data_IF_950658550972
#
_entry.id   IF_950658550972
#
_cell.length_a   1.000
_cell.length_b   1.000
_cell.length_c   1.000
_cell.angle_alpha   90.00
_cell.angle_beta   90.00
_cell.angle_gamma   90.00
#
_symmetry.space_group_name_H-M   'P 1'
#
loop_
_entity.id
_entity.type
_entity.pdbx_description
1 polymer ?
#
# COMPACT_ATOMS: atom_id res chain seq x y z
N UNK A 1 11.40 0.08 -27.45
CA UNK A 1 10.27 -0.73 -26.52
C UNK A 1 10.27 -2.00 -26.18
N UNK A 2 11.26 -2.34 -24.65
CA UNK A 2 11.09 -3.67 -24.78
C UNK A 2 10.22 -4.19 -23.89
N UNK A 3 9.80 -5.18 -24.95
CA UNK A 3 8.04 -5.33 -24.23
C UNK A 3 8.25 -6.62 -23.69
N UNK A 4 8.06 -6.25 -21.95
CA UNK A 4 8.10 -7.16 -21.20
C UNK A 4 7.54 -8.84 -20.87
N UNK A 5 7.94 -9.39 -22.14
CA UNK A 5 7.46 -11.11 -21.92
C UNK A 5 6.85 -11.34 -20.17
N UNK A 6 5.29 -11.60 -20.42
CA UNK A 6 4.43 -11.80 -19.36
C UNK A 6 4.92 -12.99 -18.88
N UNK A 7 5.37 -12.46 -17.01
CA UNK A 7 5.50 -14.16 -16.28
C UNK A 7 5.14 -15.34 -16.67
N UNK A 8 3.73 -15.32 -17.02
CA UNK A 8 2.58 -16.35 -17.22
C UNK A 8 3.19 -17.06 -18.33
N UNK A 9 3.73 -16.28 -20.01
CA UNK A 9 4.34 -17.24 -20.95
C UNK A 9 6.06 -17.84 -20.86
N UNK A 10 6.67 -17.10 -19.95
CA UNK A 10 8.03 -17.51 -19.71
C UNK A 10 7.81 -18.90 -19.05
N UNK A 11 6.83 -18.95 -17.74
CA UNK A 11 6.68 -20.55 -17.17
C UNK A 11 5.97 -21.40 -17.95
N UNK A 12 4.99 -20.82 -18.49
CA UNK A 12 4.43 -21.89 -19.97
C UNK A 12 5.55 -22.61 -20.85
N UNK A 13 6.75 -21.58 -21.06
CA UNK A 13 7.75 -21.99 -21.92
C UNK A 13 8.45 -23.32 -21.29
N UNK A 14 8.91 -23.00 -19.74
CA UNK A 14 9.95 -23.55 -18.81
C UNK A 14 9.23 -24.75 -18.81
N UNK A 15 7.88 -24.63 -18.53
CA UNK A 15 7.04 -26.20 -18.57
C UNK A 15 6.79 -27.02 -19.51
N UNK A 16 6.97 -26.25 -20.60
CA UNK A 16 6.81 -27.32 -21.83
C UNK A 16 8.47 -28.06 -22.21
N UNK A 17 9.45 -26.92 -22.29
CA UNK A 17 10.96 -27.33 -22.00
C UNK A 17 10.82 -28.82 -21.01
N UNK A 18 10.55 -28.83 -19.83
CA UNK A 18 10.55 -30.12 -18.31
C UNK A 18 9.80 -31.00 -19.59
N UNK A 19 8.91 -30.66 -19.85
CA UNK A 19 7.61 -31.79 -20.11
C UNK A 19 8.15 -32.16 -21.57
N UNK A 20 8.86 -31.63 -22.57
CA UNK A 20 9.60 -32.47 -23.41
C UNK A 20 10.73 -33.20 -22.90
N UNK A 21 11.54 -32.76 -21.99
CA UNK A 21 12.73 -34.01 -21.51
C UNK A 21 12.29 -35.06 -20.67
N UNK A 22 10.94 -34.89 -19.73
CA UNK A 22 10.16 -36.05 -19.45
C UNK A 22 9.52 -36.57 -20.26
N UNK A 23 9.36 -36.36 -21.30
CA UNK A 23 8.48 -37.25 -22.16
C UNK A 23 9.92 -37.72 -23.55
N UNK A 24 11.07 -37.07 -23.88
CA UNK A 24 12.25 -37.57 -23.94
C UNK A 24 12.47 -38.82 -23.30
N UNK A 25 13.05 -38.80 -21.88
CA UNK A 25 13.44 -39.83 -21.43
C UNK A 25 12.44 -40.95 -21.20
N UNK A 26 11.41 -40.97 -21.13
CA UNK A 26 10.21 -41.77 -20.53
C UNK A 26 9.95 -42.60 -22.42
N UNK A 27 10.22 -41.82 -23.62
CA UNK A 27 10.13 -43.07 -24.60
C UNK A 27 11.29 -43.78 -24.97
N UNK A 28 12.66 -42.88 -24.00
CA UNK A 28 14.32 -43.76 -24.15
C UNK A 28 14.05 -45.13 -23.48
N UNK A 29 13.35 -45.42 -22.14
CA UNK A 29 12.84 -46.31 -21.17
C UNK A 29 11.64 -47.58 -21.89
N UNK A 30 10.90 -46.66 -23.08
CA UNK A 30 9.54 -47.97 -23.66
C UNK A 30 10.12 -48.46 -24.68
N UNK A 31 10.76 -48.07 -25.83
CA UNK A 31 10.30 -48.35 -27.31
C UNK A 31 12.26 -48.48 -27.96
N UNK A 32 13.47 -48.01 -26.71
CA UNK A 32 14.60 -47.93 -27.38
C UNK A 32 15.04 -46.37 -27.89
N UNK A 33 16.37 -46.64 -28.29
CA UNK A 33 17.49 -45.36 -28.16
C UNK A 33 16.61 -44.54 -29.47
N UNK A 34 16.20 -45.39 -30.91
CA UNK A 34 16.34 -44.69 -32.26
C UNK A 34 14.78 -44.36 -32.34
N UNK A 35 13.59 -44.79 -31.60
CA UNK A 35 12.80 -44.39 -31.32
C UNK A 35 12.15 -42.92 -30.79
N UNK A 36 13.17 -43.12 -29.00
CA UNK A 36 13.27 -41.43 -28.58
C UNK A 36 13.95 -40.71 -28.95
N UNK A 37 14.90 -40.83 -30.16
CA UNK A 37 15.52 -39.88 -31.53
C UNK A 37 14.52 -39.45 -32.00
N UNK A 38 13.79 -40.08 -32.64
CA UNK A 38 12.75 -39.38 -33.63
C UNK A 38 11.55 -38.83 -33.07
N UNK A 39 10.77 -39.37 -31.85
CA UNK A 39 10.20 -38.52 -30.90
C UNK A 39 10.66 -37.39 -30.33
N UNK A 40 12.28 -37.32 -29.73
CA UNK A 40 12.89 -36.46 -29.50
C UNK A 40 12.71 -35.12 -30.41
N UNK A 41 12.91 -35.37 -31.51
CA UNK A 41 13.47 -34.46 -32.52
C UNK A 41 12.20 -33.78 -32.79
N UNK A 42 11.00 -34.60 -33.17
CA UNK A 42 9.80 -33.91 -33.06
C UNK A 42 9.52 -32.84 -32.28
N UNK A 43 10.01 -33.71 -30.75
CA UNK A 43 9.21 -32.85 -29.60
C UNK A 43 9.84 -31.70 -29.51
N UNK A 44 11.23 -31.59 -29.91
CA UNK A 44 12.40 -30.47 -29.09
C UNK A 44 11.98 -29.00 -30.70
N UNK A 45 11.77 -29.95 -32.05
CA UNK A 45 11.15 -28.69 -33.06
C UNK A 45 10.32 -28.13 -32.98
N UNK A 46 9.10 -28.87 -32.01
CA UNK A 46 8.01 -28.10 -31.53
C UNK A 46 8.36 -27.39 -30.52
N UNK A 47 9.01 -27.32 -29.47
CA UNK A 47 9.44 -26.83 -28.77
C UNK A 47 9.83 -25.33 -29.05
N UNK A 48 11.04 -25.47 -29.94
CA UNK A 48 12.09 -24.78 -30.48
C UNK A 48 10.64 -23.64 -31.19
N UNK A 49 9.61 -23.94 -32.05
CA UNK A 49 8.96 -23.03 -32.36
C UNK A 49 7.96 -22.60 -31.86
N UNK A 50 7.46 -23.25 -30.97
CA UNK A 50 6.62 -22.40 -29.57
C UNK A 50 7.51 -21.36 -28.99
N UNK A 51 8.76 -21.44 -28.77
CA UNK A 51 9.81 -20.24 -28.16
C UNK A 51 9.91 -19.14 -29.05
N UNK A 52 9.95 -19.15 -30.44
CA UNK A 52 9.77 -18.69 -31.29
C UNK A 52 8.41 -17.62 -31.52
N UNK A 53 7.47 -18.50 -31.43
CA UNK A 53 5.96 -18.14 -30.88
C UNK A 53 5.81 -16.63 -30.28
N UNK A 54 6.60 -17.00 -29.28
CA UNK A 54 6.48 -16.64 -28.07
C UNK A 54 7.24 -15.20 -28.24
N UNK A 55 8.25 -14.90 -29.41
CA UNK A 55 8.91 -13.67 -29.12
C UNK A 55 8.40 -12.98 -30.39
N UNK A 56 7.55 -13.48 -31.04
CA UNK A 56 7.05 -12.80 -32.43
C UNK A 56 5.81 -11.92 -31.98
N UNK A 57 5.76 -10.71 -32.03
CA UNK A 57 4.21 -9.51 -31.63
C UNK A 57 3.49 -9.78 -31.68
N UNK A 58 2.38 -10.81 -31.73
CA UNK A 58 1.24 -11.43 -31.91
C UNK A 58 0.56 -11.16 -30.44
N UNK A 59 -1.04 -10.85 -30.43
CA UNK A 59 -1.93 -10.52 -29.48
C UNK A 59 -1.94 -11.50 -28.43
N UNK A 60 -1.67 -11.15 -27.06
CA UNK A 60 -1.44 -12.21 -25.76
C UNK A 60 -2.50 -13.49 -25.82
N UNK A 61 -3.93 -13.09 -26.41
CA UNK A 61 -4.85 -14.05 -25.59
C UNK A 61 -4.15 -15.11 -26.87
N UNK A 62 -3.81 -14.91 -28.50
CA UNK A 62 -3.60 -15.71 -29.21
C UNK A 62 -2.48 -16.37 -28.94
N UNK A 63 -1.63 -15.79 -28.50
CA UNK A 63 -0.18 -16.80 -28.03
C UNK A 63 -0.77 -17.61 -26.50
N UNK A 64 -2.15 -17.13 -25.69
CA UNK A 64 -2.11 -17.87 -25.37
C UNK A 64 -3.18 -19.12 -25.18
N UNK A 65 -4.00 -19.36 -26.20
CA UNK A 65 -4.68 -20.28 -26.55
C UNK A 65 -3.35 -21.20 -27.78
N UNK A 66 -2.45 -20.66 -28.45
CA UNK A 66 -1.34 -21.53 -29.25
C UNK A 66 -0.50 -22.40 -28.29
N UNK A 67 0.00 -21.87 -27.35
CA UNK A 67 0.79 -22.32 -26.83
C UNK A 67 0.73 -24.20 -26.07
N UNK A 68 -1.00 -24.22 -25.42
CA UNK A 68 -1.29 -25.39 -25.26
C UNK A 68 -1.65 -25.92 -26.29
N UNK A 69 -1.77 -25.72 -26.92
CA UNK A 69 -2.48 -26.13 -28.69
C UNK A 69 -1.04 -26.46 -29.15
N UNK A 70 -0.30 -26.07 -29.16
CA UNK A 70 1.09 -26.83 -29.78
C UNK A 70 1.64 -27.53 -29.20
N UNK A 71 1.21 -27.74 -28.04
CA UNK A 71 1.99 -28.94 -26.96
C UNK A 71 0.85 -30.08 -27.27
N UNK A 72 -0.34 -29.78 -27.39
CA UNK A 72 -1.41 -30.80 -27.96
C UNK A 72 -1.41 -31.88 -29.15
N UNK A 73 -1.10 -30.61 -30.15
CA UNK A 73 -0.72 -31.09 -31.92
C UNK A 73 0.36 -32.03 -32.03
N UNK A 74 1.54 -31.41 -31.22
CA UNK A 74 2.82 -32.51 -30.77
C UNK A 74 2.22 -33.78 -30.45
N UNK A 75 1.89 -33.71 -29.75
CA UNK A 75 1.39 -35.00 -28.24
C UNK A 75 0.85 -36.29 -29.13
N UNK A 76 -0.39 -34.94 -30.50
CA UNK A 76 -0.94 -35.88 -31.56
C UNK A 76 -0.29 -36.57 -32.65
N UNK A 77 0.33 -36.15 -33.17
CA UNK A 77 1.40 -36.20 -34.16
C UNK A 77 2.41 -37.31 -33.81
N UNK A 78 2.71 -37.19 -32.45
CA UNK A 78 3.25 -38.01 -31.90
C UNK A 78 2.91 -39.93 -31.61
N UNK A 79 1.33 -39.70 -31.48
CA UNK A 79 0.29 -40.73 -30.78
C UNK A 79 0.16 -41.09 -32.45
N UNK A 80 0.11 -40.78 -33.67
CA UNK A 80 0.18 -41.28 -34.96
C UNK A 80 1.09 -41.71 -35.22
N UNK A 81 2.22 -41.34 -34.88
CA UNK A 81 3.69 -42.04 -35.71
C UNK A 81 4.00 -43.44 -35.08
N UNK A 82 3.57 -43.32 -33.43
CA UNK A 82 4.00 -44.57 -32.77
C UNK A 82 3.23 -45.27 -32.98
N UNK A 83 2.17 -45.64 -33.18
CA UNK A 83 1.14 -46.88 -34.02
C UNK A 83 -0.25 -46.75 -32.65
N UNK A 84 -0.35 -45.72 -31.54
CA UNK A 84 -1.35 -45.30 -31.00
C UNK A 84 -0.61 -46.00 -29.52
N UNK A 85 -0.11 -45.27 -28.43
CA UNK A 85 0.32 -45.45 -27.23
C UNK A 85 -0.92 -44.60 -25.76
N UNK A 86 -1.35 -45.81 -25.08
CA UNK A 86 -2.57 -45.15 -24.48
C UNK A 86 -2.25 -43.62 -23.68
N UNK A 87 -0.52 -43.52 -23.22
CA UNK A 87 0.16 -42.76 -22.25
C UNK A 87 0.01 -41.52 -22.55
N UNK A 88 0.01 -41.19 -24.20
CA UNK A 88 -0.39 -40.15 -24.65
C UNK A 88 -1.52 -38.95 -23.64
N UNK A 89 -2.76 -39.37 -23.53
CA UNK A 89 -3.46 -38.97 -22.76
C UNK A 89 -3.49 -37.96 -21.46
N UNK A 90 -1.86 -38.51 -21.09
CA UNK A 90 -1.51 -37.75 -19.75
C UNK A 90 -1.01 -36.48 -19.98
N UNK A 91 -0.67 -36.13 -21.38
CA UNK A 91 0.12 -35.06 -22.16
C UNK A 91 -1.18 -33.92 -22.50
N UNK A 92 -2.22 -34.87 -22.65
CA UNK A 92 -3.07 -33.86 -23.15
C UNK A 92 -3.72 -33.52 -21.73
N UNK A 93 -3.82 -34.31 -20.67
CA UNK A 93 -4.13 -33.49 -19.25
C UNK A 93 -3.17 -32.58 -18.62
N UNK A 94 -1.57 -32.45 -19.28
CA UNK A 94 -0.81 -31.82 -19.40
C UNK A 94 -0.79 -30.32 -20.17
N UNK A 95 -1.09 -30.07 -21.04
CA UNK A 95 -1.56 -29.55 -21.87
C UNK A 95 -2.84 -28.48 -21.54
N UNK A 96 -3.94 -29.25 -20.88
CA UNK A 96 -4.88 -28.76 -20.21
C UNK A 96 -4.63 -27.56 -19.38
N UNK A 97 -3.90 -28.22 -18.43
CA UNK A 97 -2.82 -27.63 -17.05
C UNK A 97 -2.41 -25.85 -17.53
N UNK A 98 -1.42 -26.30 -18.35
CA UNK A 98 -0.72 -25.33 -19.00
C UNK A 98 -1.98 -23.99 -20.04
N UNK A 99 -2.62 -24.64 -20.20
CA UNK A 99 -4.33 -23.53 -20.62
C UNK A 99 -4.88 -23.18 -19.18
N UNK A 100 -4.54 -23.77 -17.91
CA UNK A 100 -5.87 -23.07 -16.89
C UNK A 100 -4.36 -22.44 -16.32
N UNK A 101 -2.89 -22.64 -16.01
CA UNK A 101 -2.21 -21.35 -15.33
C UNK A 101 -2.32 -19.93 -15.84
N UNK A 102 -2.92 -20.03 -17.16
CA UNK A 102 -3.27 -18.44 -17.69
C UNK A 102 -4.45 -18.21 -16.99
N UNK A 103 -4.91 -18.68 -15.71
CA UNK A 103 -6.36 -17.93 -15.36
C UNK A 103 -7.15 -17.04 -15.75
N UNK A 104 -7.44 -17.95 -16.86
CA UNK A 104 -8.59 -17.47 -17.82
C UNK A 104 -9.35 -18.02 -18.41
N UNK A 105 -10.46 -17.76 -18.03
CA UNK A 105 -11.93 -18.71 -18.42
C UNK A 105 -12.35 -18.77 -19.98
N UNK A 106 -11.63 -17.47 -20.33
CA UNK A 106 -11.99 -17.23 -21.74
C UNK A 106 -11.16 -18.41 -22.82
N UNK A 107 -9.66 -18.29 -21.98
CA UNK A 107 -8.50 -19.00 -22.84
C UNK A 107 -8.60 -20.53 -22.45
N UNK A 108 -9.07 -21.02 -21.16
CA UNK A 108 -9.21 -22.43 -21.02
C UNK A 108 -10.54 -22.79 -21.96
N UNK A 109 -11.37 -22.13 -21.63
CA UNK A 109 -12.78 -22.83 -22.32
C UNK A 109 -12.65 -22.65 -23.81
N UNK A 110 -11.94 -21.91 -24.49
CA UNK A 110 -11.37 -22.09 -26.36
C UNK A 110 -10.56 -22.85 -26.62
N UNK A 111 -9.86 -23.39 -25.59
CA UNK A 111 -8.86 -24.44 -26.18
C UNK A 111 -9.49 -25.61 -25.65
N UNK A 112 -10.20 -26.14 -24.57
CA UNK A 112 -11.15 -27.35 -24.35
C UNK A 112 -12.29 -27.32 -25.57
N UNK A 113 -12.67 -26.93 -26.04
CA UNK A 113 -13.71 -26.61 -26.98
C UNK A 113 -13.03 -27.58 -28.44
N UNK A 114 -12.08 -26.56 -28.53
CA UNK A 114 -11.56 -26.54 -30.09
C UNK A 114 -10.79 -27.95 -29.89
N UNK A 115 -9.92 -28.58 -28.86
CA UNK A 115 -9.17 -29.65 -28.49
C UNK A 115 -10.27 -31.03 -28.77
N UNK A 116 -11.12 -31.04 -27.68
CA UNK A 116 -12.24 -31.73 -27.45
C UNK A 116 -12.55 -31.66 -29.27
N UNK A 117 -12.91 -31.23 -29.62
CA UNK A 117 -13.21 -31.31 -31.43
C UNK A 117 -12.40 -32.28 -31.94
N UNK A 118 -10.99 -31.67 -32.19
CA UNK A 118 -9.84 -32.23 -32.60
C UNK A 118 -9.62 -34.17 -32.51
N UNK A 119 -9.80 -33.71 -30.87
CA UNK A 119 -9.67 -35.63 -30.48
C UNK A 119 -10.79 -36.24 -30.94
N UNK A 120 -12.66 -35.71 -31.12
CA UNK A 120 -13.19 -36.61 -31.42
C UNK A 120 -13.30 -37.00 -32.96
N UNK A 121 -12.76 -35.98 -33.80
CA UNK A 121 -12.90 -35.80 -35.41
C UNK A 121 -11.31 -37.07 -35.56
N UNK A 122 -10.54 -36.94 -35.20
CA UNK A 122 -9.24 -38.42 -34.68
C UNK A 122 -9.60 -39.46 -34.58
N UNK A 123 -10.54 -39.38 -33.81
CA UNK A 123 -11.05 -41.17 -33.46
C UNK A 123 -11.91 -41.73 -34.20
N UNK A 124 -12.50 -40.65 -35.06
CA UNK A 124 -13.53 -41.46 -36.09
C UNK A 124 -12.61 -41.50 -37.50
N UNK A 125 -12.27 -40.72 -37.83
CA UNK A 125 -10.66 -41.02 -39.28
C UNK A 125 -10.05 -42.87 -38.30
N UNK A 126 -9.40 -42.78 -37.11
CA UNK A 126 -7.73 -44.03 -37.13
C UNK A 126 -8.88 -43.94 -35.75
N UNK A 127 -9.12 -44.95 -34.94
CA UNK A 127 -9.27 -45.09 -33.54
C UNK A 127 -8.41 -46.04 -33.02
N UNK A 128 -7.10 -46.48 -33.44
CA UNK A 128 -6.04 -47.63 -33.71
C UNK A 128 -4.68 -46.32 -33.58
N UNK A 129 -4.93 -45.24 -34.12
CA UNK A 129 -3.70 -44.13 -34.23
C UNK A 129 -3.95 -43.36 -32.46
N UNK A 130 -5.05 -43.44 -31.74
CA UNK A 130 -5.03 -43.01 -30.06
C UNK A 130 -5.82 -44.30 -29.35
N UNK A 131 -5.93 -45.36 -29.26
CA UNK A 131 -6.15 -46.33 -28.30
C UNK A 131 -4.94 -47.17 -28.51
N UNK A 132 -4.44 -47.89 -30.20
CA UNK A 132 -3.51 -48.61 -29.90
C UNK A 132 -4.52 -49.95 -30.77
N UNK A 133 -3.62 -51.13 -30.67
CA UNK A 133 -4.33 -52.63 -30.94
C UNK A 133 -5.45 -53.09 -30.12
N UNK A 134 -5.86 -52.55 -28.99
CA UNK A 134 -6.69 -52.54 -27.74
C UNK A 134 -7.89 -51.37 -28.24
N UNK A 135 -8.43 -50.61 -29.12
CA UNK A 135 -8.90 -50.04 -29.08
C UNK A 135 -10.42 -50.15 -29.05
N UNK A 136 -11.00 -50.09 -27.49
CA UNK A 136 -12.16 -50.25 -26.85
C UNK A 136 -13.35 -49.18 -26.51
N UNK A 137 -14.32 -48.84 -27.07
CA UNK A 137 -15.11 -47.49 -27.36
C UNK A 137 -15.60 -47.23 -25.60
N UNK A 138 -15.38 -47.95 -24.43
CA UNK A 138 -15.39 -48.17 -23.24
C UNK A 138 -14.48 -47.19 -22.27
N UNK A 139 -12.63 -47.19 -23.07
CA UNK A 139 -11.95 -46.99 -22.59
C UNK A 139 -11.55 -45.48 -22.63
N UNK A 140 -12.52 -45.07 -24.39
CA UNK A 140 -12.23 -43.66 -24.72
C UNK A 140 -13.45 -42.42 -23.98
N UNK A 141 -14.26 -43.44 -23.65
CA UNK A 141 -15.40 -42.72 -23.17
C UNK A 141 -15.31 -42.20 -21.33
N UNK A 142 -14.37 -43.24 -20.59
CA UNK A 142 -14.46 -43.32 -19.20
C UNK A 142 -13.02 -42.02 -19.29
N UNK A 143 -11.85 -41.96 -20.30
CA UNK A 143 -10.77 -41.62 -20.89
C UNK A 143 -11.17 -39.69 -21.07
N UNK A 144 -12.41 -39.60 -21.85
CA UNK A 144 -12.91 -38.23 -22.56
C UNK A 144 -13.90 -37.62 -20.51
N UNK A 145 -14.55 -38.44 -19.84
CA UNK A 145 -14.91 -38.72 -18.78
C UNK A 145 -13.91 -38.06 -18.11
N UNK A 146 -12.61 -38.38 -17.33
CA UNK A 146 -11.85 -37.55 -16.97
C UNK A 146 -11.46 -35.89 -17.52
N UNK A 147 -11.20 -36.47 -18.66
CA UNK A 147 -10.88 -35.01 -18.90
C UNK A 147 -11.87 -34.01 -18.85
N UNK A 148 -13.12 -34.19 -19.13
CA UNK A 148 -14.44 -32.92 -18.62
C UNK A 148 -14.41 -33.01 -17.45
N UNK A 149 -14.63 -33.55 -16.50
CA UNK A 149 -13.84 -33.48 -15.16
C UNK A 149 -12.48 -32.54 -14.81
N UNK A 150 -11.87 -32.77 -15.08
CA UNK A 150 -10.61 -32.14 -15.07
C UNK A 150 -10.77 -30.70 -15.85
N UNK A 151 -11.56 -30.53 -16.90
CA UNK A 151 -12.07 -28.92 -17.59
C UNK A 151 -12.79 -27.97 -16.50
N UNK A 152 -13.71 -29.03 -15.43
CA UNK A 152 -14.60 -28.07 -14.89
C UNK A 152 -13.56 -28.07 -13.41
N UNK A 153 -13.17 -29.21 -12.92
CA UNK A 153 -12.57 -28.64 -12.01
C UNK A 153 -11.41 -27.12 -12.25
N UNK A 154 -10.37 -26.97 -13.16
CA UNK A 154 -9.62 -26.05 -13.78
C UNK A 154 -10.18 -24.95 -13.62
N UNK A 155 -11.68 -25.20 -13.99
CA UNK A 155 -12.28 -23.90 -15.08
C UNK A 155 -12.93 -23.22 -13.05
N UNK A 156 -13.22 -24.04 -12.25
CA UNK A 156 -13.39 -23.46 -10.37
C UNK A 156 -11.87 -23.16 -10.52
N UNK A 157 -11.07 -23.76 -10.18
CA UNK A 157 -9.72 -22.87 -9.68
C UNK A 157 -9.58 -21.85 -10.27
N UNK A 158 -9.46 -21.76 -12.04
CA UNK A 158 -9.57 -20.30 -12.59
C UNK A 158 -10.48 -19.18 -11.91
N UNK A 159 -11.65 -19.65 -12.03
CA UNK A 159 -12.55 -18.41 -11.26
C UNK A 159 -12.03 -17.90 -10.33
N UNK A 160 -11.75 -18.84 -9.31
CA UNK A 160 -11.37 -18.38 -7.81
C UNK A 160 -9.92 -18.06 -7.76
N UNK A 161 -9.10 -18.22 -8.37
CA UNK A 161 -7.55 -17.65 -8.65
C UNK A 161 -7.70 -16.14 -9.17
N UNK A 162 -8.41 -16.28 -9.79
CA UNK A 162 -8.39 -14.74 -10.65
C UNK A 162 -9.30 -13.82 -9.60
N UNK A 163 -10.37 -14.42 -8.89
CA UNK A 163 -11.46 -13.23 -7.69
C UNK A 163 -10.42 -13.25 -6.86
N UNK A 164 -9.56 -13.87 -6.31
CA UNK A 164 -8.07 -13.69 -5.21
C UNK A 164 -7.45 -12.59 -5.69
N UNK A 165 -6.99 -12.57 -6.93
CA UNK A 165 -5.75 -11.78 -6.82
C UNK A 165 -6.60 -10.21 -7.24
N UNK A 166 -7.74 -10.18 -7.73
CA UNK A 166 -8.51 -9.38 -7.87
C UNK A 166 -8.90 -8.67 -6.34
N UNK A 167 -9.06 -9.33 -5.65
CA UNK A 167 -9.38 -8.69 -4.21
C UNK A 167 -8.22 -8.51 -3.69
N UNK A 168 -6.95 -9.08 -3.63
CA UNK A 168 -5.77 -8.96 -2.83
C UNK A 168 -5.18 -7.52 -3.97
N UNK A 169 -5.60 -7.18 -4.98
CA UNK A 169 -5.25 -5.78 -5.83
C UNK A 169 -5.88 -4.90 -5.04
N UNK A 170 -7.17 -5.12 -4.84
CA UNK A 170 -8.47 -4.24 -4.00
C UNK A 170 -7.81 -3.59 -2.68
N UNK A 171 -7.77 -4.57 -2.20
CA UNK A 171 -7.12 -4.39 -0.44
C UNK A 171 -6.04 -3.46 -0.58
N UNK A 172 -4.58 -3.91 -1.38
CA UNK A 172 -3.88 -3.41 -1.65
C UNK A 172 -3.98 -1.75 -2.07
N UNK A 173 -4.59 -1.57 -3.06
CA UNK A 173 -5.44 0.14 -2.98
C UNK A 173 -5.77 0.64 -2.52
N UNK A 174 -6.70 0.29 -1.21
CA UNK A 174 -7.37 0.24 -0.07
C UNK A 174 -6.17 0.44 0.89
N UNK A 175 -5.07 0.18 1.03
CA UNK A 175 -4.42 -0.35 2.26
C UNK A 175 -3.40 1.43 1.62
N UNK A 176 -2.84 1.24 0.51
CA UNK A 176 -2.15 2.85 -0.08
C UNK A 176 -3.31 3.90 0.45
N UNK A 177 -4.43 3.87 -0.17
CA UNK A 177 -5.44 4.93 -0.22
C UNK A 177 -5.46 5.56 1.72
N UNK A 178 -5.63 4.52 2.56
CA UNK A 178 -5.49 4.64 3.69
C UNK A 178 -4.58 5.15 4.38
N UNK A 179 -2.66 4.54 3.79
CA UNK A 179 -1.79 5.21 4.26
C UNK A 179 -1.66 6.61 3.68
N UNK A 180 -1.98 6.80 2.49
CA UNK A 180 -1.89 8.58 2.55
C UNK A 180 -2.82 9.12 2.96
N UNK A 181 -4.20 8.91 3.82
CA UNK A 181 -4.77 9.90 4.58
C UNK A 181 -4.01 9.92 5.82
N UNK A 182 -3.46 8.55 6.30
CA UNK A 182 -2.89 8.79 7.60
C UNK A 182 -1.68 10.00 7.60
N UNK A 183 -0.77 9.81 6.33
CA UNK A 183 0.53 10.67 6.35
C UNK A 183 -0.22 12.02 6.05
N UNK A 184 -1.26 12.68 5.58
CA UNK A 184 -1.90 13.61 5.32
C UNK A 184 -1.96 13.91 7.02
N UNK A 185 -2.94 12.96 7.85
CA UNK A 185 -3.34 13.47 8.68
C UNK A 185 -2.04 14.08 9.65
N UNK A 186 -1.12 12.91 9.58
CA UNK A 186 0.43 13.51 10.55
C UNK A 186 0.65 14.37 9.92
N UNK A 187 1.06 15.11 8.91
CA UNK A 187 1.25 16.11 8.51
C UNK A 187 0.64 17.40 8.70
N UNK A 188 -0.89 17.39 9.57
CA UNK A 188 -1.58 18.12 9.67
C UNK A 188 -1.12 17.92 11.42
N UNK A 189 -1.16 17.42 11.73
CA UNK A 189 -0.72 17.79 12.88
C UNK A 189 0.59 18.03 13.60
N UNK A 190 1.65 18.17 12.55
CA UNK A 190 3.42 18.76 12.57
C UNK A 190 2.64 19.98 12.40
N UNK A 191 2.38 20.32 11.51
CA UNK A 191 1.44 22.01 11.60
C UNK A 191 1.01 22.33 12.72
N UNK A 192 0.07 21.78 13.31
CA UNK A 192 -0.88 22.49 14.45
C UNK A 192 -0.17 22.40 15.34
N UNK A 193 1.10 21.31 15.87
CA UNK A 193 1.73 21.24 16.42
C UNK A 193 3.17 22.54 16.73
N UNK A 194 3.55 22.58 15.45
CA UNK A 194 4.30 23.90 15.23
C UNK A 194 3.70 25.50 15.64
N UNK A 195 2.36 25.64 15.35
CA UNK A 195 1.46 26.51 15.60
C UNK A 195 1.25 26.88 16.88
N UNK A 196 1.17 25.58 17.61
CA UNK A 196 0.69 25.59 19.23
C UNK A 196 2.23 25.72 19.91
N UNK A 197 3.20 25.53 19.29
CA UNK A 197 4.74 25.60 19.59
C UNK A 197 4.84 27.20 19.93
N UNK A 198 4.59 27.74 18.90
CA UNK A 198 4.86 29.05 18.55
C UNK A 198 3.90 30.00 19.30
N UNK A 199 2.49 29.49 19.84
CA UNK A 199 1.34 30.45 20.41
C UNK A 199 2.11 30.56 21.79
N UNK A 200 2.82 28.96 22.56
CA UNK A 200 3.03 28.74 23.87
C UNK A 200 4.63 29.87 23.85
N UNK A 201 5.61 29.82 23.17
CA UNK A 201 6.49 31.04 23.07
C UNK A 201 6.07 32.22 23.15
N UNK A 202 4.97 32.92 22.17
CA UNK A 202 4.25 33.90 22.06
C UNK A 202 4.14 34.22 23.50
N UNK A 203 3.23 33.33 24.34
CA UNK A 203 2.49 33.63 25.37
C UNK A 203 3.21 33.48 26.43
N UNK A 204 4.72 33.10 26.51
CA UNK A 204 6.00 33.15 27.64
C UNK A 204 6.49 34.39 27.37
N UNK A 205 6.55 35.10 26.25
CA UNK A 205 7.18 36.45 25.91
C UNK A 205 6.58 37.24 26.67
N UNK A 206 5.17 37.38 26.13
CA UNK A 206 3.88 38.09 27.00
C UNK A 206 4.22 38.23 28.40
N UNK A 207 4.21 36.91 29.02
CA UNK A 207 4.45 36.89 30.54
C UNK A 207 5.62 37.35 31.30
N UNK A 208 6.91 37.06 30.18
CA UNK A 208 7.97 38.11 30.72
C UNK A 208 7.53 39.83 30.54
N UNK A 209 7.22 40.31 29.76
CA UNK A 209 6.81 41.55 29.50
C UNK A 209 6.04 41.87 30.48
N UNK A 210 4.88 41.24 30.83
CA UNK A 210 4.11 41.28 31.68
C UNK A 210 4.55 41.42 33.56
N UNK A 211 5.48 40.40 33.72
CA UNK A 211 6.69 40.63 34.77
C UNK A 211 7.66 41.76 34.75
N UNK A 212 8.30 41.95 34.06
CA UNK A 212 8.99 43.75 33.96
C UNK A 212 7.77 44.70 34.06
N UNK A 213 6.60 44.46 33.57
CA UNK A 213 5.66 45.87 33.70
C UNK A 213 5.40 45.77 35.08
N UNK A 214 4.98 44.66 36.42
CA UNK A 214 4.86 44.61 37.48
C UNK A 214 6.29 45.09 37.87
N UNK A 215 7.33 44.60 37.91
CA UNK A 215 8.30 45.03 38.34
C UNK A 215 8.44 46.54 38.34
N UNK A 216 8.37 47.17 37.21
CA UNK A 216 8.41 48.49 37.26
C UNK A 216 7.21 49.38 37.78
N UNK A 217 5.83 48.90 37.84
CA UNK A 217 4.91 49.19 38.84
C UNK A 217 5.44 49.18 40.50
N UNK A 218 5.65 47.84 40.66
CA UNK A 218 6.54 47.87 41.81
C UNK A 218 7.19 48.71 42.34
N UNK A 219 8.57 49.51 41.40
CA UNK A 219 9.29 50.28 41.72
C UNK A 219 8.40 51.75 41.74
N UNK A 220 7.42 52.05 41.13
CA UNK A 220 6.72 52.96 41.42
C UNK A 220 5.72 53.24 42.37
N UNK A 221 5.48 52.37 42.82
CA UNK A 221 4.78 51.74 44.33
C UNK A 221 5.43 52.39 45.27
N UNK A 222 6.97 51.84 45.52
CA UNK A 222 8.18 51.82 46.70
C UNK A 222 8.46 53.52 46.40
N UNK A 223 8.26 54.12 45.35
CA UNK A 223 8.92 55.69 45.28
C UNK A 223 7.65 56.16 46.14
N UNK A 224 6.62 55.82 45.25
CA UNK A 224 5.16 56.63 45.69
C UNK A 224 4.78 56.47 47.66
N UNK A 225 5.48 55.50 47.97
CA UNK A 225 4.95 55.09 49.57
C UNK A 225 6.27 56.36 49.91
N UNK A 226 7.40 56.28 49.50
CA UNK A 226 8.80 56.88 49.80
C UNK A 226 8.52 58.14 50.14
N UNK A 227 7.52 59.08 49.35
CA UNK A 227 7.40 60.60 48.57
C UNK A 227 5.43 60.64 49.93
N UNK A 228 5.27 59.82 50.25
CA UNK A 228 3.86 59.34 51.20
C UNK A 228 4.22 59.82 52.43
N UNK A 229 5.48 59.27 53.09
CA UNK A 229 5.94 58.82 54.05
C UNK A 229 7.11 60.85 54.36
N UNK A 230 7.40 60.79 53.61
CA UNK A 230 8.28 62.37 53.09
C UNK A 230 7.16 63.60 53.57
N UNK A 231 6.17 63.36 52.94
CA UNK A 231 5.36 64.11 52.98
C UNK A 231 4.67 64.10 54.29
N UNK A 232 4.30 62.94 55.19
CA UNK A 232 3.59 63.05 56.40
C UNK A 232 4.58 63.67 57.67
N UNK A 233 6.17 63.16 56.96
CA UNK A 233 7.22 64.37 58.14
C UNK A 233 6.99 65.55 57.67
N UNK A 234 6.64 66.05 56.58
CA UNK A 234 6.51 67.01 56.00
C UNK A 234 5.70 68.16 56.84
N UNK A 235 4.16 67.51 56.79
CA UNK A 235 3.01 67.72 57.24
C UNK A 235 3.00 67.79 58.76
N UNK A 236 3.79 66.83 60.14
CA UNK A 236 4.20 67.15 60.97
C UNK A 236 4.88 67.70 61.23
N UNK A 237 6.06 68.44 61.24
CA UNK A 237 6.86 69.30 60.91
C UNK A 237 6.22 70.87 61.04
N UNK A 238 5.20 70.84 59.97
CA UNK A 238 4.64 71.82 59.36
C UNK A 238 3.56 72.45 60.55
N UNK A 239 2.75 71.13 61.27
CA UNK A 239 2.26 71.42 61.90
C UNK A 239 2.49 71.59 63.58
N UNK A 240 3.88 71.09 63.61
CA UNK A 240 4.70 71.94 65.03
C UNK A 240 5.45 73.21 64.70
N UNK A 241 5.37 73.76 63.72
CA UNK A 241 5.89 75.17 63.27
C UNK A 241 4.48 75.56 63.68
N UNK A 242 3.62 75.32 62.86
CA UNK A 242 2.02 76.06 63.21
C UNK A 242 2.17 76.16 64.69
N UNK A 243 1.86 75.07 65.75
CA UNK A 243 1.94 75.17 67.78
C UNK A 243 2.61 76.13 67.52
N UNK A 244 4.01 76.28 67.31
CA UNK A 244 4.93 77.39 67.89
C UNK A 244 4.38 78.58 67.58
N UNK A 245 4.07 79.23 66.75
CA UNK A 245 3.86 80.15 65.64
C UNK A 245 2.49 80.84 66.63
N UNK A 246 1.62 79.72 66.77
CA UNK A 246 0.19 80.10 68.02
C UNK A 246 0.62 80.50 69.15
N UNK A 247 1.32 79.95 69.62
CA UNK A 247 1.85 80.46 70.92
C UNK A 247 2.78 81.51 71.18
N UNK A 248 3.63 81.80 70.01
CA UNK A 248 3.61 83.43 69.89
C UNK A 248 2.82 84.66 69.86
N UNK A 249 1.70 83.65 68.79
CA UNK A 249 0.62 84.74 69.03
C UNK A 249 -0.35 85.06 70.28
N UNK A 250 -0.31 84.08 70.76
CA UNK A 250 -1.14 84.28 71.99
C UNK A 250 -0.42 84.87 72.83
N UNK A 251 1.54 84.89 73.52
CA UNK A 251 2.04 85.91 74.03
C UNK A 251 2.26 87.22 73.80
N UNK A 252 2.61 87.37 72.24
CA UNK A 252 1.78 88.63 71.58
C UNK A 252 0.49 89.68 71.74
N UNK A 253 -0.03 89.08 71.95
CA UNK A 253 -1.68 89.09 72.34
C UNK A 253 -1.83 89.32 73.91
N UNK A 254 -1.13 88.72 74.81
CA UNK A 254 -1.06 88.79 76.03
C UNK A 254 -0.31 90.10 76.45
N UNK A 255 0.91 90.00 75.75
CA UNK A 255 1.74 91.46 75.93
C UNK A 255 0.87 92.75 75.63
N UNK A 256 -0.14 92.46 73.83
CA UNK A 256 -0.74 93.67 73.98
C UNK A 256 -1.54 94.51 74.44
N UNK A 257 -2.35 93.01 75.30
CA UNK A 257 -2.94 93.59 76.41
C UNK A 257 -2.77 94.24 77.52
N UNK A 258 -1.64 93.33 77.73
CA UNK A 258 -0.04 93.82 78.85
C UNK A 258 -0.09 95.47 79.13
N UNK A 259 0.52 95.88 77.60
CA UNK A 259 0.24 97.26 77.56
C UNK A 259 -0.46 97.97 77.46
N UNK A 260 -1.65 97.96 76.52
CA UNK A 260 -3.23 98.47 76.67
C UNK A 260 -3.71 98.61 78.28
N UNK A 261 -3.12 97.81 79.27
CA UNK A 261 -3.57 97.48 80.65
C UNK A 261 -2.83 98.48 81.45
N UNK A 262 -1.50 99.17 80.78
CA UNK A 262 -0.76 100.24 81.41
C UNK A 262 -0.78 101.34 80.92
N UNK A 263 -1.33 101.55 80.04
CA UNK A 263 -1.82 102.76 79.46
C UNK A 263 -3.08 103.39 79.85
N UNK A 264 -3.94 102.44 80.42
CA UNK A 264 -5.20 102.65 80.79
C UNK A 264 -4.74 103.11 82.59
N UNK A 265 -3.83 102.01 82.85
CA UNK A 265 -3.21 102.78 84.47
C UNK A 265 -2.73 104.00 84.42
N UNK A 266 -2.40 104.67 83.63
CA UNK A 266 -1.32 105.61 83.71
C UNK A 266 -1.93 106.80 83.30
N UNK A 267 -3.60 107.00 83.21
CA UNK A 267 -4.77 107.89 83.21
C UNK A 267 -5.73 108.24 84.41
N UNK A 268 -5.04 107.43 85.36
CA UNK A 268 -5.82 107.74 86.26
C UNK A 268 -5.00 108.47 87.55
#
# INVERSE_FOLDING_TARGET
>A
MKKKISREHRFNVVIIWISCFVLFAAAYGADGLDYALRAGAALFAVATVVTIVVLLPINDFIKSVFLPMAAATGALTLSIISGGLERMFNIYMLALCLAAVYFSRKILMTFSIIFSTVIIIVYIISPVSILGEEANIGIFIARMGVFICAISVLYVLTKWGRELVIKSQKEETLAKDSLAKINDAVSALEENTNLLFNDVNDSTDLIEDIKQGIGMVGQSMREMSRAVEETAVSINNANSAMVASTKQIDETYELSKDIENSFKGSAA
#
